data_IF_572584264067
#
_entry.id   IF_572584264067
#
_cell.length_a   1.000
_cell.length_b   1.000
_cell.length_c   1.000
_cell.angle_alpha   90.00
_cell.angle_beta   90.00
_cell.angle_gamma   90.00
#
_symmetry.space_group_name_H-M   'P 1'
#
loop_
_entity.id
_entity.type
_entity.pdbx_description
1 polymer ?
#
# COMPACT_ATOMS: atom_id res chain seq x y z
N UNK A 1 -39.50 -38.14 -20.43
CA UNK A 1 -39.13 -37.26 -19.06
C UNK A 1 -37.84 -36.60 -18.83
N UNK A 2 -38.03 -35.49 -18.55
CA UNK A 2 -37.06 -34.04 -18.26
C UNK A 2 -35.51 -34.41 -18.13
N UNK A 3 -34.70 -33.22 -18.93
CA UNK A 3 -34.07 -32.11 -18.68
C UNK A 3 -33.45 -32.39 -17.48
N UNK A 4 -32.25 -32.27 -16.86
CA UNK A 4 -31.63 -30.75 -16.48
C UNK A 4 -30.42 -30.57 -16.51
N UNK A 5 -30.32 -29.22 -17.44
CA UNK A 5 -28.81 -28.71 -17.57
C UNK A 5 -29.02 -28.10 -16.10
N UNK A 6 -27.30 -28.38 -15.70
CA UNK A 6 -26.88 -26.87 -15.25
C UNK A 6 -25.39 -26.16 -16.56
N UNK A 7 -26.72 -24.96 -16.83
CA UNK A 7 -25.65 -23.96 -16.90
C UNK A 7 -24.44 -23.17 -15.71
N UNK A 8 -23.37 -23.56 -15.96
CA UNK A 8 -22.37 -22.85 -15.44
C UNK A 8 -21.64 -22.66 -16.43
N UNK A 9 -22.02 -20.89 -17.34
CA UNK A 9 -21.68 -20.08 -18.19
C UNK A 9 -20.70 -19.73 -17.02
N UNK A 10 -19.74 -20.25 -17.22
CA UNK A 10 -18.21 -19.48 -16.36
C UNK A 10 -17.70 -18.27 -17.35
N UNK A 11 -18.27 -17.30 -17.17
CA UNK A 11 -18.11 -15.80 -18.19
C UNK A 11 -16.44 -15.74 -17.37
N UNK A 12 -15.84 -16.24 -18.89
CA UNK A 12 -14.14 -15.88 -18.59
C UNK A 12 -14.26 -14.38 -19.02
N UNK A 13 -14.14 -13.58 -17.92
CA UNK A 13 -13.23 -11.90 -18.10
C UNK A 13 -11.60 -12.50 -18.56
N UNK A 14 -11.34 -12.93 -19.63
CA UNK A 14 -9.85 -12.42 -19.35
C UNK A 14 -9.69 -11.17 -19.36
N UNK A 15 -8.59 -11.00 -18.76
CA UNK A 15 -8.25 -9.42 -18.33
C UNK A 15 -7.04 -9.68 -18.78
N UNK A 16 -7.23 -9.25 -20.17
CA UNK A 16 -6.06 -9.06 -21.17
C UNK A 16 -6.18 -7.69 -21.70
N UNK A 17 -5.93 -6.36 -21.26
CA UNK A 17 -5.55 -5.48 -21.79
C UNK A 17 -4.19 -5.33 -21.90
N UNK A 18 -2.97 -6.32 -22.84
CA UNK A 18 -2.29 -5.20 -23.17
C UNK A 18 -2.81 -4.32 -24.25
N UNK A 19 -2.90 -3.19 -24.48
CA UNK A 19 -2.63 -2.60 -25.46
C UNK A 19 -4.22 -2.10 -26.04
N UNK A 20 -5.48 -2.31 -25.55
CA UNK A 20 -6.36 -2.19 -26.31
C UNK A 20 -7.44 -1.13 -25.13
N UNK A 21 -7.81 -0.25 -26.19
CA UNK A 21 -9.16 0.54 -25.28
C UNK A 21 -10.22 0.29 -24.58
N UNK A 22 -10.63 0.29 -23.49
CA UNK A 22 -11.90 0.06 -22.73
C UNK A 22 -13.15 0.98 -24.35
N UNK A 23 -13.91 -0.14 -24.34
CA UNK A 23 -15.32 0.23 -24.80
C UNK A 23 -16.03 1.81 -23.79
N UNK A 24 -15.86 2.65 -24.92
CA UNK A 24 -16.30 4.19 -24.50
C UNK A 24 -17.52 4.19 -23.56
N UNK A 25 -18.54 3.68 -23.25
CA UNK A 25 -19.73 2.91 -22.00
C UNK A 25 -19.01 2.79 -21.06
N UNK A 26 -17.90 2.07 -20.91
CA UNK A 26 -17.39 1.57 -19.76
C UNK A 26 -16.62 2.39 -19.58
N UNK A 27 -16.18 3.32 -19.73
CA UNK A 27 -15.04 4.53 -19.13
C UNK A 27 -15.55 5.58 -19.09
N UNK A 28 -16.77 5.91 -19.49
CA UNK A 28 -17.85 6.34 -19.11
C UNK A 28 -18.24 6.74 -17.55
N UNK A 29 -18.78 5.27 -17.38
CA UNK A 29 -19.46 4.95 -16.35
C UNK A 29 -18.39 4.92 -14.97
N UNK A 30 -16.96 4.52 -15.31
CA UNK A 30 -15.77 4.50 -14.78
C UNK A 30 -15.53 5.96 -13.98
N UNK A 31 -15.52 6.94 -15.05
CA UNK A 31 -14.99 8.74 -14.92
C UNK A 31 -16.01 9.16 -14.16
N UNK A 32 -17.64 8.98 -14.76
CA UNK A 32 -18.77 9.25 -13.74
C UNK A 32 -18.90 8.84 -11.89
N UNK A 33 -18.76 7.79 -12.13
CA UNK A 33 -18.36 6.93 -10.84
C UNK A 33 -17.02 7.57 -9.94
N UNK A 34 -16.10 8.18 -10.06
CA UNK A 34 -14.70 8.51 -9.67
C UNK A 34 -15.86 9.58 -9.17
N UNK A 35 -15.64 10.98 -10.35
CA UNK A 35 -16.09 12.18 -10.02
C UNK A 35 -17.37 12.26 -9.05
N UNK A 36 -18.12 11.58 -8.95
CA UNK A 36 -19.38 11.16 -7.70
C UNK A 36 -18.39 10.99 -6.38
N UNK A 37 -17.49 10.22 -5.93
CA UNK A 37 -17.08 9.64 -5.14
C UNK A 37 -15.62 10.47 -4.90
N UNK A 38 -15.25 11.29 -5.59
CA UNK A 38 -14.27 12.31 -4.88
C UNK A 38 -14.92 13.78 -4.52
N UNK A 39 -16.40 13.90 -5.21
CA UNK A 39 -17.10 15.03 -4.50
C UNK A 39 -17.64 14.32 -3.17
N UNK A 40 -18.23 13.31 -3.06
CA UNK A 40 -18.58 13.38 -1.63
C UNK A 40 -17.27 12.99 -0.94
N UNK A 41 -16.24 12.98 -0.89
CA UNK A 41 -15.25 13.01 -0.03
C UNK A 41 -14.72 12.16 0.51
N UNK A 42 -13.61 12.72 1.28
CA UNK A 42 -12.68 11.43 2.57
C UNK A 42 -14.38 10.72 3.05
N UNK A 43 -14.85 10.96 4.03
CA UNK A 43 -16.14 10.27 4.38
C UNK A 43 -16.36 8.86 4.11
N UNK A 44 -17.20 9.59 2.51
CA UNK A 44 -17.42 8.73 2.07
C UNK A 44 -16.39 7.08 1.64
N UNK A 45 -15.47 7.33 1.28
CA UNK A 45 -14.05 6.36 1.32
C UNK A 45 -13.94 5.61 2.73
N UNK A 46 -14.23 6.68 3.55
CA UNK A 46 -13.75 6.32 4.73
C UNK A 46 -14.54 4.82 5.30
N UNK A 47 -15.98 5.40 5.20
CA UNK A 47 -17.14 4.01 5.63
C UNK A 47 -17.91 3.34 4.54
N UNK A 48 -17.70 3.97 3.24
CA UNK A 48 -18.39 3.36 2.13
C UNK A 48 -17.00 1.99 1.51
N UNK A 49 -16.19 2.81 1.42
CA UNK A 49 -14.96 2.13 0.72
C UNK A 49 -15.29 2.34 -1.31
N UNK A 50 -14.31 1.77 -1.84
CA UNK A 50 -14.08 1.85 -3.25
C UNK A 50 -14.67 0.59 -4.01
N UNK A 51 -15.24 0.83 -5.06
CA UNK A 51 -15.62 0.09 -6.64
C UNK A 51 -14.26 0.09 -7.06
N UNK A 52 -13.77 -1.66 -6.82
CA UNK A 52 -12.86 -2.40 -7.50
C UNK A 52 -12.30 -1.59 -8.88
N UNK A 53 -13.60 -1.35 -10.10
CA UNK A 53 -13.79 -0.45 -11.17
C UNK A 53 -12.87 0.16 -11.47
N UNK A 54 -12.69 1.66 -10.12
CA UNK A 54 -12.23 2.96 -9.97
C UNK A 54 -11.08 2.42 -9.17
N UNK A 55 -10.59 1.52 -8.39
CA UNK A 55 -9.84 1.90 -8.02
C UNK A 55 -8.67 2.36 -8.40
N UNK A 56 -7.93 1.59 -9.61
CA UNK A 56 -6.73 2.38 -10.46
C UNK A 56 -6.88 3.70 -10.92
N UNK A 57 -8.25 4.27 -11.01
CA UNK A 57 -8.13 5.66 -11.36
C UNK A 57 -8.08 6.77 -10.20
N UNK A 58 -9.04 6.54 -8.89
CA UNK A 58 -8.52 6.58 -7.38
C UNK A 58 -7.65 6.71 -6.38
N UNK A 59 -6.98 5.28 -6.77
CA UNK A 59 -5.93 5.22 -5.46
C UNK A 59 -4.80 6.35 -6.02
N UNK A 60 -4.56 6.94 -7.16
CA UNK A 60 -2.85 7.90 -7.58
C UNK A 60 -3.68 8.85 -6.44
N UNK A 61 -4.52 9.77 -6.37
CA UNK A 61 -5.42 10.67 -5.29
C UNK A 61 -5.17 10.31 -3.70
N UNK A 62 -5.48 9.41 -3.27
CA UNK A 62 -5.12 9.30 -2.30
C UNK A 62 -3.78 8.86 -1.39
N UNK A 63 -3.08 8.20 -2.63
CA UNK A 63 -1.89 8.43 -2.40
C UNK A 63 -0.92 9.90 -2.59
N UNK A 64 -1.55 10.84 -3.27
CA UNK A 64 -1.14 11.84 -3.51
C UNK A 64 -0.19 11.93 -4.47
N UNK A 65 -0.18 10.99 -5.67
CA UNK A 65 0.14 11.18 -6.99
C UNK A 65 -0.31 12.39 -7.49
N UNK A 66 -2.19 12.36 -7.97
CA UNK A 66 -2.38 13.03 -8.32
C UNK A 66 -3.31 14.42 -6.92
N UNK A 67 -3.64 15.21 -7.63
CA UNK A 67 -3.97 16.68 -7.52
C UNK A 67 -5.61 16.93 -7.35
N UNK A 68 -6.32 17.08 -6.04
CA UNK A 68 -8.29 16.49 -6.22
C UNK A 68 -8.56 17.79 -7.10
N UNK A 69 -7.53 18.85 -7.20
CA UNK A 69 -8.19 20.13 -8.35
C UNK A 69 -7.39 19.89 -9.57
N UNK A 70 -6.68 19.16 -9.90
CA UNK A 70 -6.26 18.63 -11.22
C UNK A 70 -7.35 18.54 -12.19
N UNK A 71 -6.84 18.67 -13.12
CA UNK A 71 -7.85 18.62 -14.70
C UNK A 71 -7.59 17.22 -15.01
N UNK A 72 -8.39 17.15 -15.93
CA UNK A 72 -7.76 15.56 -16.97
C UNK A 72 -6.54 15.95 -17.69
N UNK A 73 -6.36 17.24 -18.27
CA UNK A 73 -5.59 17.32 -18.82
C UNK A 73 -3.67 17.80 -18.33
N UNK A 74 -3.78 18.18 -16.87
CA UNK A 74 -2.74 18.38 -15.86
C UNK A 74 -2.00 17.41 -15.68
N UNK A 75 -3.22 16.08 -15.49
CA UNK A 75 -2.69 14.70 -15.17
C UNK A 75 -2.18 14.11 -16.42
N UNK A 76 -2.74 14.51 -17.86
CA UNK A 76 -2.29 13.85 -18.58
C UNK A 76 -0.87 14.25 -18.97
N UNK A 77 -0.22 15.88 -18.58
CA UNK A 77 1.26 16.21 -18.64
C UNK A 77 1.95 15.55 -17.59
N UNK A 78 1.13 15.89 -16.68
CA UNK A 78 1.80 15.28 -15.26
C UNK A 78 2.35 13.90 -15.58
N UNK A 79 1.80 12.95 -16.22
CA UNK A 79 2.07 11.62 -16.27
C UNK A 79 2.68 11.32 -17.69
N UNK A 80 3.51 12.05 -18.72
CA UNK A 80 4.49 12.27 -19.49
C UNK A 80 5.63 12.83 -18.51
N UNK A 81 5.28 13.96 -18.01
CA UNK A 81 6.61 14.33 -16.95
C UNK A 81 6.96 12.89 -16.18
N UNK A 82 6.28 12.14 -15.14
CA UNK A 82 6.89 11.28 -14.48
C UNK A 82 6.85 9.94 -15.41
N UNK A 83 6.71 9.63 -16.32
CA UNK A 83 7.27 8.60 -16.86
C UNK A 83 8.46 8.88 -17.61
N UNK A 84 8.90 9.81 -18.03
CA UNK A 84 10.44 10.44 -18.69
C UNK A 84 11.35 10.25 -16.95
N UNK A 85 11.00 10.89 -16.11
CA UNK A 85 11.56 10.66 -14.76
C UNK A 85 11.74 8.88 -14.43
N UNK A 86 10.72 8.47 -14.59
CA UNK A 86 11.14 7.10 -14.10
C UNK A 86 12.11 6.34 -14.95
N UNK A 87 11.85 6.83 -16.60
CA UNK A 87 13.13 6.61 -17.18
C UNK A 87 14.31 6.87 -16.77
N UNK A 88 14.67 8.24 -16.82
CA UNK A 88 15.63 8.26 -16.31
C UNK A 88 16.39 7.63 -15.19
N UNK A 89 15.43 7.31 -13.69
CA UNK A 89 15.66 6.61 -12.75
C UNK A 89 16.29 5.27 -12.86
N UNK A 90 15.60 5.12 -13.91
CA UNK A 90 15.62 3.33 -14.35
C UNK A 90 16.98 3.13 -15.67
N UNK A 91 17.40 4.25 -16.13
CA UNK A 91 19.07 4.48 -17.06
C UNK A 91 20.04 4.90 -15.70
N UNK A 92 19.72 5.73 -14.49
CA UNK A 92 20.55 5.63 -14.03
C UNK A 92 21.13 4.01 -12.83
N UNK A 93 20.46 3.04 -12.64
CA UNK A 93 20.48 2.15 -12.00
C UNK A 93 20.92 1.29 -13.18
N UNK A 94 20.63 1.25 -14.48
CA UNK A 94 21.19 0.38 -15.29
C UNK A 94 22.55 0.71 -15.63
N UNK A 95 23.11 2.21 -15.54
CA UNK A 95 24.11 2.62 -15.74
C UNK A 95 24.95 2.46 -14.51
N UNK A 96 24.79 1.77 -13.55
CA UNK A 96 25.95 1.48 -12.37
C UNK A 96 27.04 0.84 -12.76
N UNK A 97 27.88 1.77 -12.32
CA UNK A 97 29.44 1.16 -12.37
C UNK A 97 29.81 -0.85 -11.66
N UNK A 98 30.65 -1.58 -12.23
CA UNK A 98 30.65 -2.69 -11.72
C UNK A 98 30.88 -3.00 -10.19
N UNK A 99 31.13 -2.24 -9.61
CA UNK A 99 31.15 -1.85 -7.86
C UNK A 99 29.89 -1.34 -7.63
N UNK A 100 29.47 -0.56 -7.61
CA UNK A 100 28.01 -0.04 -6.84
C UNK A 100 26.97 -1.21 -7.73
N UNK A 101 27.38 -1.47 -9.07
CA UNK A 101 26.28 -2.67 -9.11
C UNK A 101 26.22 -3.94 -8.16
N UNK A 102 27.82 -3.94 -7.87
CA UNK A 102 27.72 -5.61 -6.61
C UNK A 102 27.07 -5.20 -5.59
N UNK A 103 27.35 -3.99 -5.42
CA UNK A 103 26.59 -3.32 -3.84
C UNK A 103 25.22 -3.14 -3.39
N UNK A 104 25.01 -2.55 -4.90
CA UNK A 104 23.46 -2.84 -5.21
C UNK A 104 22.99 -4.19 -5.27
N UNK A 105 23.31 -5.12 -6.01
CA UNK A 105 22.81 -6.19 -5.76
C UNK A 105 22.81 -6.99 -4.60
N UNK A 106 24.12 -6.65 -3.36
CA UNK A 106 23.80 -7.11 -2.23
C UNK A 106 23.23 -6.80 -1.55
N UNK A 107 22.97 -5.47 -1.62
CA UNK A 107 21.71 -5.03 -0.47
C UNK A 107 20.40 -4.68 -1.01
N UNK A 108 20.25 -4.91 -1.77
CA UNK A 108 18.63 -4.67 -2.76
C UNK A 108 18.14 -5.82 -3.68
N UNK A 109 19.09 -5.70 -4.81
CA UNK A 109 18.83 -6.55 -5.74
C UNK A 109 18.24 -7.87 -5.12
N UNK A 110 19.65 -9.13 -4.77
CA UNK A 110 18.71 -10.61 -4.29
C UNK A 110 17.54 -10.65 -3.69
N UNK A 111 17.28 -9.53 -2.41
CA UNK A 111 16.17 -9.60 -1.78
C UNK A 111 15.11 -9.44 -2.65
N UNK A 112 14.78 -8.12 -3.75
CA UNK A 112 13.70 -8.35 -4.51
C UNK A 112 13.55 -9.63 -5.33
N UNK A 113 14.46 -10.29 -5.89
CA UNK A 113 14.63 -11.08 -6.75
C UNK A 113 13.76 -12.07 -6.32
N UNK A 114 14.31 -12.86 -4.64
CA UNK A 114 13.53 -13.54 -3.85
C UNK A 114 12.25 -13.12 -3.14
N UNK A 115 12.04 -11.87 -2.96
CA UNK A 115 10.69 -11.96 -3.09
C UNK A 115 9.45 -11.26 -3.84
N UNK A 116 9.95 -11.30 -5.04
CA UNK A 116 8.67 -10.67 -6.17
C UNK A 116 8.25 -12.24 -6.52
N UNK A 117 9.16 -13.28 -6.77
CA UNK A 117 9.10 -14.42 -6.83
C UNK A 117 7.83 -15.72 -6.19
N UNK A 118 8.12 -15.00 -4.61
CA UNK A 118 6.38 -15.26 -3.30
C UNK A 118 5.63 -14.54 -3.83
N UNK A 119 5.75 -13.49 -3.66
CA UNK A 119 4.33 -12.31 -3.96
C UNK A 119 3.54 -13.02 -4.57
N UNK A 120 1.97 -12.68 -3.72
CA UNK A 120 0.92 -13.14 -4.91
C UNK A 120 0.82 -13.93 -6.14
N UNK A 121 1.22 -15.16 -5.90
CA UNK A 121 1.30 -16.15 -7.06
C UNK A 121 -0.20 -16.76 -7.22
N UNK A 122 -0.74 -16.70 -5.96
CA UNK A 122 -2.72 -16.96 -5.97
C UNK A 122 -3.37 -16.06 -7.02
N UNK A 123 -3.06 -15.00 -6.72
CA UNK A 123 -3.61 -13.66 -7.79
C UNK A 123 -3.30 -13.97 -9.19
N UNK A 124 -4.56 -13.93 -10.43
CA UNK A 124 -4.48 -14.00 -11.62
C UNK A 124 -3.51 -13.17 -12.04
N UNK A 125 -2.99 -11.81 -11.05
CA UNK A 125 -2.83 -11.30 -12.18
C UNK A 125 -0.82 -11.49 -12.29
N UNK A 126 -0.72 -12.37 -11.30
CA UNK A 126 0.71 -12.69 -10.56
C UNK A 126 1.33 -13.94 -11.03
N UNK A 127 0.24 -14.74 -11.25
CA UNK A 127 0.19 -16.39 -11.91
C UNK A 127 0.72 -17.20 -13.23
N UNK A 128 1.46 -17.87 -12.69
CA UNK A 128 2.16 -18.38 -14.37
C UNK A 128 3.73 -18.26 -14.04
N UNK A 129 4.65 -19.33 -14.78
CA UNK A 129 5.79 -18.89 -15.21
C UNK A 129 6.13 -17.63 -16.10
N UNK A 130 7.11 -17.16 -15.99
CA UNK A 130 7.95 -15.75 -16.90
C UNK A 130 6.55 -14.61 -16.70
N UNK A 131 6.04 -14.27 -15.64
CA UNK A 131 4.55 -13.56 -15.84
C UNK A 131 5.41 -12.08 -16.32
N UNK A 132 5.17 -11.39 -17.29
CA UNK A 132 5.54 -9.68 -17.34
C UNK A 132 5.63 -8.43 -15.60
N UNK A 133 4.06 -8.81 -15.14
CA UNK A 133 3.99 -8.06 -14.29
C UNK A 133 5.00 -8.38 -12.97
N UNK A 134 5.22 -9.40 -13.07
CA UNK A 134 6.32 -9.71 -11.75
C UNK A 134 7.74 -9.08 -11.77
N UNK A 135 7.95 -9.19 -13.63
CA UNK A 135 9.43 -8.57 -14.05
C UNK A 135 9.16 -6.98 -13.73
N UNK A 136 7.84 -6.52 -14.18
CA UNK A 136 7.22 -4.78 -13.78
C UNK A 136 7.04 -4.38 -12.53
N UNK A 137 6.93 -5.29 -11.54
CA UNK A 137 7.04 -5.36 -9.80
C UNK A 137 8.51 -5.00 -9.65
N UNK A 138 9.15 -6.09 -9.92
CA UNK A 138 10.78 -6.17 -9.73
C UNK A 138 11.28 -4.94 -9.86
N UNK A 139 11.04 -4.28 -11.47
CA UNK A 139 11.48 -3.03 -11.70
C UNK A 139 11.27 -1.69 -10.65
N UNK A 140 9.89 -1.67 -10.53
CA UNK A 140 9.72 -0.39 -9.42
C UNK A 140 10.07 -0.61 -8.10
N UNK A 141 10.64 -2.30 -7.96
CA UNK A 141 11.34 -2.13 -6.37
C UNK A 141 12.87 -1.27 -6.79
N UNK A 142 13.32 -2.22 -7.43
CA UNK A 142 14.97 -1.88 -7.85
C UNK A 142 14.49 -0.32 -8.24
N UNK A 143 13.87 0.33 -8.95
CA UNK A 143 13.73 1.63 -9.48
C UNK A 143 13.55 2.73 -8.02
N UNK A 144 12.68 2.10 -7.14
CA UNK A 144 12.50 2.62 -6.16
C UNK A 144 13.79 2.97 -5.12
N UNK A 145 14.47 1.56 -4.73
CA UNK A 145 15.61 1.74 -3.90
C UNK A 145 16.92 2.22 -4.54
N UNK A 146 16.87 2.69 -6.17
CA UNK A 146 17.46 3.79 -6.75
C UNK A 146 17.06 5.25 -6.22
N UNK A 147 16.03 5.49 -6.28
CA UNK A 147 15.17 6.64 -5.96
C UNK A 147 15.56 7.51 -4.63
N UNK A 148 15.44 6.48 -3.60
CA UNK A 148 15.41 6.76 -2.19
C UNK A 148 15.75 5.99 -1.37
N UNK A 149 17.72 6.28 -1.82
CA UNK A 149 18.69 4.93 -1.29
C UNK A 149 18.59 4.96 0.26
N UNK A 150 18.29 5.81 1.18
CA UNK A 150 18.06 6.13 2.57
C UNK A 150 17.33 5.24 3.34
N UNK A 151 16.19 4.96 2.18
CA UNK A 151 14.95 3.60 2.49
C UNK A 151 15.54 2.18 1.93
N UNK A 152 15.68 2.76 1.06
CA UNK A 152 16.52 1.30 -0.15
C UNK A 152 15.13 0.17 -0.35
N UNK A 153 15.52 -0.76 -0.33
CA UNK A 153 14.33 -2.05 -0.27
C UNK A 153 14.50 -2.98 1.35
N UNK A 154 13.23 -3.22 1.61
CA UNK A 154 13.25 -3.81 3.13
C UNK A 154 12.04 -4.87 2.48
N UNK A 155 12.06 -6.27 3.17
CA UNK A 155 11.52 -7.29 3.45
C UNK A 155 9.93 -7.36 3.28
N UNK A 156 9.00 -7.26 2.61
CA UNK A 156 7.53 -6.85 2.37
C UNK A 156 7.34 -5.67 2.06
N UNK A 157 8.07 -5.14 1.18
CA UNK A 157 7.91 -3.79 0.37
C UNK A 157 7.10 -4.86 -0.79
N UNK A 158 7.36 -5.66 -1.59
CA UNK A 158 6.67 -6.37 -2.81
C UNK A 158 5.34 -6.86 -2.45
N UNK A 159 5.22 -7.12 -1.47
CA UNK A 159 3.41 -7.28 -0.75
C UNK A 159 2.85 -5.94 -0.76
N UNK A 160 3.16 -4.53 -0.60
CA UNK A 160 2.84 -3.49 -0.58
C UNK A 160 2.78 -2.74 -2.18
N UNK A 161 3.48 -3.33 -3.31
CA UNK A 161 3.62 -2.77 -4.33
C UNK A 161 2.01 -3.83 -5.45
N UNK A 162 2.76 -5.14 -4.71
CA UNK A 162 1.87 -5.96 -5.36
C UNK A 162 -0.07 -5.52 -6.08
N UNK A 163 -1.16 -5.01 -5.24
CA UNK A 163 -1.96 -4.57 -5.18
C UNK A 163 -2.07 -3.15 -5.77
N UNK A 164 -0.68 -2.23 -5.83
CA UNK A 164 -1.08 -0.85 -6.13
C UNK A 164 -0.33 -1.43 -7.80
N UNK A 165 0.21 -2.21 -7.91
CA UNK A 165 0.02 -2.95 -9.78
C UNK A 165 -0.92 -3.30 -10.58
N UNK A 166 -1.28 -4.27 -9.35
CA UNK A 166 -2.80 -5.02 -10.20
C UNK A 166 -3.86 -4.08 -10.76
N UNK A 167 -3.81 -3.19 -9.32
CA UNK A 167 -5.11 -2.41 -9.68
C UNK A 167 -5.28 -0.85 -10.65
N UNK A 168 -3.46 -0.11 -10.63
CA UNK A 168 -3.04 0.68 -11.85
C UNK A 168 -2.89 0.21 -12.71
N UNK A 169 -1.88 -1.06 -13.24
CA UNK A 169 -1.72 -1.48 -14.39
C UNK A 169 -0.83 -0.63 -15.25
N UNK A 170 -0.07 0.51 -14.70
CA UNK A 170 1.31 0.98 -15.84
C UNK A 170 1.94 1.04 -14.42
N UNK A 171 3.30 0.71 -15.06
CA UNK A 171 4.45 0.75 -14.14
C UNK A 171 5.10 1.99 -13.49
N UNK A 172 4.71 2.90 -14.67
CA UNK A 172 5.16 4.43 -14.04
C UNK A 172 4.70 4.86 -12.91
N UNK A 173 2.87 4.36 -13.18
CA UNK A 173 1.78 5.18 -12.36
C UNK A 173 1.90 4.64 -10.78
N UNK A 174 2.26 3.12 -11.25
CA UNK A 174 2.57 2.74 -9.64
C UNK A 174 3.38 2.76 -9.06
N UNK A 175 4.43 3.33 -9.68
CA UNK A 175 6.08 3.44 -9.01
C UNK A 175 5.36 4.80 -8.17
N UNK A 176 4.98 5.69 -9.36
CA UNK A 176 4.71 7.16 -8.19
C UNK A 176 3.87 7.07 -6.93
N UNK A 177 2.88 6.10 -7.64
CA UNK A 177 1.84 5.33 -5.93
C UNK A 177 2.25 5.13 -4.74
N UNK A 178 3.47 4.30 -5.65
CA UNK A 178 4.30 3.75 -4.31
C UNK A 178 5.26 4.53 -3.62
N UNK A 179 5.59 5.76 -4.22
CA UNK A 179 6.48 6.65 -3.27
C UNK A 179 5.39 7.54 -2.53
N UNK A 180 4.32 7.82 -3.20
CA UNK A 180 3.65 8.27 -2.60
C UNK A 180 3.12 7.73 -0.93
N UNK A 181 2.81 6.07 -1.43
CA UNK A 181 2.20 5.39 -0.36
C UNK A 181 3.27 5.21 0.79
N UNK A 182 4.82 5.23 0.49
CA UNK A 182 5.90 5.14 1.30
C UNK A 182 6.17 6.27 2.23
N UNK A 183 5.61 7.25 1.43
CA UNK A 183 5.97 8.74 2.70
C UNK A 183 5.00 9.03 3.35
N UNK A 184 3.68 8.22 3.39
CA UNK A 184 2.41 8.14 4.10
C UNK A 184 2.74 7.63 5.55
N UNK A 185 3.96 8.49 6.20
CA UNK A 185 3.81 7.77 8.00
C UNK A 185 3.24 6.98 8.38
N UNK A 186 1.82 7.73 8.65
CA UNK A 186 0.81 7.53 9.31
C UNK A 186 0.33 6.17 9.17
N UNK A 187 0.53 5.46 8.16
CA UNK A 187 0.34 4.09 7.77
C UNK A 187 1.05 3.08 7.65
N UNK A 188 2.49 3.32 7.00
CA UNK A 188 3.38 2.90 6.82
C UNK A 188 4.18 3.40 7.53
N UNK A 189 4.34 1.90 8.76
CA UNK A 189 5.62 2.06 9.51
C UNK A 189 7.55 2.42 8.16
N UNK A 190 8.37 3.36 8.67
CA UNK A 190 9.22 2.55 7.52
C UNK A 190 9.71 1.37 8.30
N UNK A 191 10.01 0.27 6.99
CA UNK A 191 10.44 -0.96 7.54
C UNK A 191 11.99 -0.63 8.64
N UNK A 192 12.45 0.65 9.07
CA UNK A 192 13.67 1.10 9.86
C UNK A 192 13.61 0.05 11.02
N UNK A 193 13.93 -0.23 12.02
CA UNK A 193 13.66 -0.88 13.28
C UNK A 193 13.20 0.22 14.21
N UNK A 194 13.51 1.27 14.01
CA UNK A 194 13.42 2.62 15.18
C UNK A 194 11.94 3.19 14.77
N UNK A 195 11.90 2.55 13.66
CA UNK A 195 10.33 3.47 13.51
C UNK A 195 9.53 2.67 13.75
N UNK A 196 9.40 1.32 13.07
CA UNK A 196 9.17 0.07 14.33
C UNK A 196 8.41 -0.09 15.75
N UNK A 197 9.74 0.10 16.28
CA UNK A 197 9.84 0.01 17.88
C UNK A 197 9.25 1.64 18.28
N UNK A 198 9.00 2.37 17.39
CA UNK A 198 8.12 3.75 17.65
C UNK A 198 6.24 3.05 17.98
N UNK A 199 6.05 2.37 16.88
CA UNK A 199 5.06 2.52 16.68
C UNK A 199 4.40 1.38 17.34
N UNK A 200 5.04 0.37 17.37
CA UNK A 200 5.14 -0.75 18.67
C UNK A 200 5.07 -0.19 20.60
N UNK A 201 5.76 0.58 20.49
CA UNK A 201 5.85 1.94 21.52
C UNK A 201 4.30 2.26 22.15
N UNK A 202 3.85 2.62 21.07
CA UNK A 202 2.70 3.15 20.88
C UNK A 202 1.22 2.14 20.92
N UNK A 203 1.34 1.30 19.98
CA UNK A 203 0.61 -0.06 20.68
C UNK A 203 0.81 0.08 21.98
N UNK A 204 1.47 -0.36 22.50
CA UNK A 204 1.87 -0.84 23.88
C UNK A 204 0.99 0.14 24.57
N UNK A 205 1.52 1.39 24.59
CA UNK A 205 0.66 2.94 25.48
C UNK A 205 -0.95 2.70 25.06
N UNK A 206 -1.30 2.27 24.30
CA UNK A 206 -2.82 2.30 23.19
C UNK A 206 -3.62 0.96 24.38
N UNK A 207 -2.66 -0.32 24.61
CA UNK A 207 -3.28 -1.17 25.13
C UNK A 207 -3.42 -1.14 27.04
N UNK A 208 -2.09 -0.34 27.14
CA UNK A 208 -1.95 0.02 28.53
C UNK A 208 -3.61 0.77 28.84
N UNK A 209 -3.79 1.86 28.14
CA UNK A 209 -4.82 2.70 28.60
C UNK A 209 -6.27 2.22 28.42
N UNK A 210 -6.24 1.33 27.09
CA UNK A 210 -7.80 0.88 26.84
C UNK A 210 -7.84 -0.91 27.45
N UNK A 211 -6.98 -1.94 27.13
CA UNK A 211 -7.03 -3.49 28.09
C UNK A 211 -5.97 -3.21 28.91
N UNK A 212 -6.10 -2.89 30.25
CA UNK A 212 -5.37 -2.27 31.40
C UNK A 212 -4.71 -4.14 31.69
N UNK A 213 -5.73 -4.92 31.78
CA UNK A 213 -5.81 -6.45 32.22
C UNK A 213 -4.94 -7.22 31.22
N UNK A 214 -5.03 -6.64 30.30
CA UNK A 214 -3.84 -7.80 28.86
C UNK A 214 -2.47 -7.03 28.86
N UNK A 215 -2.58 -5.70 28.93
CA UNK A 215 -1.19 -5.36 29.27
C UNK A 215 -0.25 -5.49 30.10
N UNK A 216 -0.85 -5.49 31.33
CA UNK A 216 -0.44 -6.33 32.89
C UNK A 216 0.01 -7.31 32.66
N UNK A 217 -0.49 -8.49 31.62
CA UNK A 217 -0.38 -9.43 31.27
C UNK A 217 0.99 -9.67 30.62
N UNK A 218 0.99 -8.81 29.44
CA UNK A 218 2.22 -8.80 28.68
C UNK A 218 3.20 -8.44 29.77
N UNK A 219 3.23 -7.36 30.81
CA UNK A 219 3.81 -6.86 30.97
C UNK A 219 4.31 -7.81 32.07
N UNK A 220 4.09 -8.90 32.40
CA UNK A 220 4.14 -10.13 33.43
C UNK A 220 4.63 -11.06 32.68
N UNK A 221 4.89 -10.89 31.56
CA UNK A 221 5.93 -11.78 30.27
C UNK A 221 7.21 -11.42 30.44
N UNK A 222 7.31 -9.88 30.92
CA UNK A 222 8.91 -9.50 30.71
C UNK A 222 8.85 -8.77 29.33
N UNK A 223 10.23 -8.67 29.23
CA UNK A 223 10.53 -7.86 27.90
C UNK A 223 10.26 -8.37 26.66
N UNK A 224 10.05 -9.61 26.50
CA UNK A 224 9.25 -10.79 25.23
C UNK A 224 7.96 -10.04 25.25
N UNK A 225 7.27 -10.16 26.05
CA UNK A 225 6.10 -9.65 26.13
C UNK A 225 5.68 -8.67 25.69
N UNK A 226 6.19 -7.41 26.08
CA UNK A 226 6.33 -6.01 25.92
C UNK A 226 6.83 -5.83 24.37
N UNK A 227 7.58 -6.73 23.68
CA UNK A 227 8.17 -6.26 22.42
C UNK A 227 7.43 -6.58 21.19
N UNK A 228 6.33 -7.39 22.06
CA UNK A 228 4.63 -7.45 20.90
C UNK A 228 5.46 -7.66 19.44
N UNK A 229 6.32 -8.69 19.17
CA UNK A 229 6.88 -9.14 18.30
C UNK A 229 5.56 -10.24 17.01
N UNK A 230 5.01 -10.41 17.28
CA UNK A 230 3.28 -10.72 17.17
C UNK A 230 2.92 -10.16 16.46
N UNK A 231 2.73 -8.63 16.70
CA UNK A 231 2.45 -7.24 15.78
C UNK A 231 3.17 -6.91 14.67
N UNK A 232 4.37 -7.61 14.60
CA UNK A 232 5.47 -6.67 14.33
C UNK A 232 4.72 -7.16 12.26
N UNK A 233 4.85 -8.25 12.13
CA UNK A 233 3.96 -8.27 10.66
C UNK A 233 2.55 -7.43 10.66
N UNK A 234 1.72 -7.11 11.57
CA UNK A 234 0.71 -6.18 11.10
C UNK A 234 0.81 -5.44 10.47
N UNK A 235 1.44 -4.50 11.58
CA UNK A 235 2.24 -3.32 11.34
C UNK A 235 2.98 -2.83 9.79
N UNK A 236 3.97 -3.92 9.50
CA UNK A 236 4.85 -3.97 8.46
C UNK A 236 4.26 -3.96 7.14
N UNK A 237 3.01 -4.95 7.26
CA UNK A 237 2.60 -5.03 5.78
C UNK A 237 0.97 -4.59 5.73
N UNK A 238 0.47 -3.48 6.61
CA UNK A 238 -0.59 -3.20 7.21
C UNK A 238 -1.59 -3.92 6.94
N UNK A 239 -1.05 -5.23 7.81
CA UNK A 239 -2.46 -5.91 8.02
C UNK A 239 -2.69 -6.97 6.53
N UNK A 240 -1.84 -6.78 5.67
CA UNK A 240 -2.40 -7.63 4.13
C UNK A 240 -2.54 -9.19 4.10
N UNK A 241 -1.20 -10.04 5.43
CA UNK A 241 -1.35 -11.08 5.42
C UNK A 241 -2.41 -11.27 6.19
N UNK A 242 -3.21 -10.77 7.31
CA UNK A 242 -3.50 -11.07 8.11
C UNK A 242 -5.36 -11.32 7.72
N UNK A 243 -5.57 -10.56 6.59
CA UNK A 243 -6.83 -10.74 6.31
C UNK A 243 -6.72 -10.88 4.79
N UNK A 244 -8.22 -11.70 3.97
CA UNK A 244 -8.79 -11.48 2.68
C UNK A 244 -7.89 -9.98 1.80
N UNK A 245 -7.36 -10.47 0.62
CA UNK A 245 -7.10 -9.16 -0.05
C UNK A 245 -7.96 -8.23 -0.21
N UNK A 246 -9.28 -8.34 0.01
CA UNK A 246 -9.91 -7.31 -0.56
C UNK A 246 -10.45 -6.58 0.61
N UNK A 247 -10.36 -7.06 1.54
CA UNK A 247 -10.70 -6.65 3.15
C UNK A 247 -9.29 -5.90 3.67
N UNK A 248 -8.41 -6.25 3.44
CA UNK A 248 -7.16 -5.89 3.78
C UNK A 248 -7.14 -4.10 2.40
N UNK A 249 -7.55 -4.29 1.14
CA UNK A 249 -7.54 -2.73 0.33
C UNK A 249 -8.44 -2.29 1.01
N UNK A 250 -9.86 -2.41 1.73
CA UNK A 250 -10.64 -1.52 2.03
C UNK A 250 -10.38 -0.84 3.44
N UNK A 251 -9.88 -1.70 4.33
CA UNK A 251 -8.98 -0.87 5.27
C UNK A 251 -7.61 0.24 5.03
N UNK A 252 -6.92 -0.34 3.98
CA UNK A 252 -6.09 0.55 3.08
C UNK A 252 -6.34 1.84 2.69
N UNK A 253 -8.00 1.82 1.83
CA UNK A 253 -8.28 3.09 1.66
C UNK A 253 -9.62 3.81 2.35
N UNK A 254 -9.45 3.26 3.66
CA UNK A 254 -10.54 4.09 4.48
C UNK A 254 -8.76 4.97 5.49
N UNK A 255 -7.82 4.24 5.69
CA UNK A 255 -6.51 4.92 5.90
C UNK A 255 -5.86 6.38 5.33
N UNK A 256 -5.90 5.96 4.24
CA UNK A 256 -5.22 7.18 2.53
C UNK A 256 -6.64 8.13 2.39
N UNK A 257 -7.86 7.41 2.65
CA UNK A 257 -8.85 9.06 2.47
C UNK A 257 -8.14 10.00 4.35
N UNK A 258 -7.47 9.93 4.82
CA UNK A 258 -7.04 10.87 5.67
C UNK A 258 -8.35 11.86 6.47
N UNK A 259 -9.56 10.73 6.65
CA UNK A 259 -10.67 10.95 7.35
C UNK A 259 -10.22 11.24 9.09
N UNK A 260 -10.14 12.03 9.18
CA UNK A 260 -9.85 12.73 10.56
C UNK A 260 -11.14 12.80 10.66
N UNK A 261 -11.47 11.61 12.38
CA UNK A 261 -12.82 12.32 13.07
C UNK A 261 -12.70 13.04 13.56
N UNK A 262 -12.01 14.38 13.43
CA UNK A 262 -12.30 15.57 14.67
C UNK A 262 -13.67 16.13 14.38
N UNK A 263 -14.00 15.57 15.56
CA UNK A 263 -15.37 15.89 15.82
C UNK A 263 -16.27 14.96 16.22
N UNK A 264 -16.16 13.83 16.96
CA UNK A 264 -17.17 13.28 17.04
C UNK A 264 -17.04 13.37 19.16
N UNK A 265 -18.25 13.91 19.63
CA UNK A 265 -18.02 14.99 20.50
C UNK A 265 -18.03 14.11 22.17
N UNK A 266 -18.00 12.60 21.52
CA UNK A 266 -17.84 11.73 22.79
C UNK A 266 -16.26 11.30 22.87
N UNK A 267 -15.69 11.99 22.35
CA UNK A 267 -14.23 12.06 22.56
C UNK A 267 -13.21 13.09 22.72
N UNK A 268 -14.17 14.47 22.97
CA UNK A 268 -13.99 16.02 23.61
C UNK A 268 -13.71 15.81 24.95
N UNK A 269 -14.41 14.81 25.56
CA UNK A 269 -15.07 15.00 27.13
C UNK A 269 -14.23 14.08 27.72
N UNK A 270 -13.27 13.46 27.80
CA UNK A 270 -11.93 12.94 28.12
C UNK A 270 -11.11 13.31 27.66
N UNK A 271 -10.18 14.49 28.83
CA UNK A 271 -9.04 15.00 28.25
C UNK A 271 -7.91 14.30 28.78
N UNK A 272 -7.02 13.29 28.03
CA UNK A 272 -5.85 12.76 28.15
C UNK A 272 -5.17 13.16 29.45
N UNK A 273 -5.00 12.35 30.72
CA UNK A 273 -4.37 13.21 31.90
C UNK A 273 -3.09 13.78 31.34
N UNK A 274 -2.66 14.63 31.57
CA UNK A 274 -1.21 14.92 31.57
C UNK A 274 -0.27 14.10 32.14
N UNK A 275 0.54 13.58 30.64
CA UNK A 275 1.56 12.62 31.38
C UNK A 275 2.69 13.89 32.06
N UNK A 276 2.30 13.48 33.57
CA UNK A 276 3.93 14.07 34.24
C UNK A 276 4.92 13.04 33.70
N UNK A 277 6.18 13.77 33.91
CA UNK A 277 7.27 13.13 33.63
C UNK A 277 7.21 12.15 35.27
N UNK A 278 7.54 10.89 34.64
CA UNK A 278 8.05 9.81 36.41
C UNK A 278 9.03 10.66 37.25
N UNK A 279 9.62 10.77 38.60
CA UNK A 279 10.46 11.20 38.84
C UNK A 279 11.75 10.13 38.92
N UNK A 280 12.90 10.55 38.71
CA UNK A 280 14.01 9.40 38.84
C UNK A 280 14.44 8.75 39.97
N UNK A 281 13.76 7.39 40.20
CA UNK A 281 14.24 6.63 41.64
C UNK A 281 15.25 7.04 42.04
N UNK A 282 15.95 6.65 43.29
CA UNK A 282 16.58 7.38 44.21
C UNK A 282 18.15 6.27 44.47
#
# INVERSE_FOLDING_TARGET
VQQVASERTCVQFSIRRASGSAPSEVRGQCVAKRSKLLHRGPRAIFFGGIDVSIRGEVWPFLLRYYSHESTSEEREALRVQKRKEYLEIQQKRLSMTPEERGAFWRNVQFTVDKDVVRTDRSNEFFRGEDNPNVESMRRILLNYAVYNPAIGYSQGMSDLVAPLLAEVQDESDTFWCFVGLMQNTIFISSPRDEDMEKQLLYLRELLRLTHPRFYQHLAALGEDGLQMLFCHRWLLLCFKREFPEAEALRIWEACWAHYQVSGHPRLAGRGLPHLAPHPAAP
#
